data_IF_286686147883
#
_entry.id   IF_286686147883
#
_cell.length_a   1.000
_cell.length_b   1.000
_cell.length_c   1.000
_cell.angle_alpha   90.00
_cell.angle_beta   90.00
_cell.angle_gamma   90.00
#
_symmetry.space_group_name_H-M   'P 1'
#
loop_
_entity.id
_entity.type
_entity.pdbx_description
1 polymer ?
#
# COMPACT_ATOMS: atom_id res chain seq x y z
N UNK A 1 -5.68 9.41 -24.22
CA UNK A 1 -5.20 8.28 -23.22
C UNK A 1 -6.62 7.52 -22.84
N UNK A 2 -6.60 6.15 -22.24
CA UNK A 2 -7.19 5.07 -22.25
C UNK A 2 -8.56 6.17 -21.43
N UNK A 3 -9.64 6.30 -21.88
CA UNK A 3 -11.19 6.72 -21.55
C UNK A 3 -11.17 8.38 -21.47
N UNK A 4 -10.63 9.49 -22.13
CA UNK A 4 -10.33 10.53 -22.31
C UNK A 4 -9.35 11.60 -21.55
N UNK A 5 -9.65 12.57 -21.72
CA UNK A 5 -9.23 14.00 -21.18
C UNK A 5 -9.24 13.98 -20.24
N UNK A 6 -8.14 14.07 -19.43
CA UNK A 6 -7.86 14.50 -17.45
C UNK A 6 -8.93 15.90 -17.62
N UNK A 7 -9.75 15.29 -16.38
CA UNK A 7 -11.00 16.79 -16.00
C UNK A 7 -9.96 17.50 -14.86
N UNK A 8 -9.12 17.26 -14.70
CA UNK A 8 -7.67 17.98 -13.79
C UNK A 8 -6.35 17.67 -14.42
N UNK A 9 -5.57 18.89 -14.62
CA UNK A 9 -4.63 18.29 -15.27
C UNK A 9 -2.89 18.59 -13.91
N UNK A 10 -3.71 18.67 -12.85
CA UNK A 10 -2.93 18.39 -11.66
C UNK A 10 -2.91 17.35 -11.44
N UNK A 11 -3.92 16.31 -11.06
CA UNK A 11 -4.20 14.79 -10.63
C UNK A 11 -4.91 14.04 -11.49
N UNK A 12 -4.84 14.48 -12.68
CA UNK A 12 -4.92 13.23 -13.70
C UNK A 12 -6.51 12.50 -13.53
N UNK A 13 -6.77 11.79 -14.19
CA UNK A 13 -7.89 11.17 -14.50
C UNK A 13 -8.00 9.82 -13.17
N UNK A 14 -9.45 10.05 -12.49
CA UNK A 14 -10.28 9.72 -11.26
C UNK A 14 -11.60 9.17 -11.62
N UNK A 15 -12.04 8.48 -10.83
CA UNK A 15 -13.59 8.25 -10.84
C UNK A 15 -14.30 9.08 -9.87
N UNK A 16 -13.62 8.83 -8.21
CA UNK A 16 -13.81 9.60 -7.29
C UNK A 16 -12.55 9.59 -6.35
N UNK A 17 -12.92 10.59 -4.88
CA UNK A 17 -11.64 10.44 -4.32
C UNK A 17 -12.33 10.53 -2.92
N UNK A 18 -11.35 10.26 -1.88
CA UNK A 18 -12.11 9.72 -0.50
C UNK A 18 -10.36 9.81 0.17
N UNK A 19 -11.04 10.07 2.03
CA UNK A 19 -9.94 10.39 2.55
C UNK A 19 -10.66 9.44 3.94
N UNK A 20 -9.34 8.27 4.21
CA UNK A 20 -9.49 7.21 5.12
C UNK A 20 -8.30 6.68 5.84
N UNK A 21 -8.40 5.70 6.90
CA UNK A 21 -7.41 4.67 7.48
C UNK A 21 -8.04 3.86 7.86
N UNK A 22 -6.90 2.83 8.16
CA UNK A 22 -7.57 1.42 8.13
C UNK A 22 -7.81 1.35 9.78
N UNK A 23 -9.08 0.97 10.25
CA UNK A 23 -9.33 0.40 11.48
C UNK A 23 -9.03 -0.37 12.40
N UNK A 24 -7.57 -0.87 11.70
CA UNK A 24 -6.78 -1.95 12.35
C UNK A 24 -5.64 -1.17 13.36
N UNK A 25 -6.01 -1.02 14.55
CA UNK A 25 -4.85 -0.05 15.63
C UNK A 25 -3.49 -0.21 15.14
N UNK A 26 -2.84 -1.48 15.07
CA UNK A 26 -1.78 -1.74 14.41
C UNK A 26 -1.17 -1.12 13.15
N UNK A 27 -2.01 -1.46 12.34
CA UNK A 27 -1.86 -1.28 11.05
C UNK A 27 -1.81 0.43 10.93
N UNK A 28 -2.48 1.18 11.35
CA UNK A 28 -3.29 2.36 11.50
C UNK A 28 -1.52 2.82 12.36
N UNK A 29 -1.14 2.58 13.67
CA UNK A 29 0.10 3.02 14.06
C UNK A 29 1.63 2.65 13.52
N UNK A 30 1.49 1.73 12.67
CA UNK A 30 2.65 1.21 12.02
C UNK A 30 2.68 2.24 10.61
N UNK A 31 2.04 1.88 9.92
CA UNK A 31 2.16 3.07 8.54
C UNK A 31 2.44 4.14 8.79
N UNK A 32 2.79 4.76 7.41
CA UNK A 32 3.02 6.36 7.41
C UNK A 32 2.13 7.09 7.92
N UNK A 33 1.32 6.85 7.22
CA UNK A 33 -0.23 7.49 7.42
C UNK A 33 -1.23 6.88 8.07
N UNK A 34 -2.40 6.94 7.19
CA UNK A 34 -3.51 6.23 7.57
C UNK A 34 -3.42 4.54 7.59
N UNK A 35 -2.36 3.86 7.14
CA UNK A 35 -1.99 3.14 7.12
C UNK A 35 -3.01 2.19 5.54
N UNK A 36 -3.51 2.57 4.56
CA UNK A 36 -5.00 2.27 3.55
C UNK A 36 -3.56 1.35 3.11
N UNK A 37 -2.81 1.41 2.02
CA UNK A 37 -1.72 0.86 1.02
C UNK A 37 -1.87 -0.36 1.77
N UNK A 38 -0.75 -0.42 3.78
CA UNK A 38 -0.99 -1.58 3.74
C UNK A 38 -1.97 -2.68 3.70
N UNK A 39 -3.61 -2.12 4.39
CA UNK A 39 -4.70 -2.64 4.63
C UNK A 39 -5.16 -2.90 3.15
N UNK A 40 -5.07 -2.75 2.01
CA UNK A 40 -5.67 -2.92 0.78
C UNK A 40 -4.78 -4.12 0.46
N UNK A 41 -3.54 -4.24 0.34
CA UNK A 41 -2.27 -5.14 0.14
C UNK A 41 -2.87 -6.61 1.20
N UNK A 42 -2.90 -6.09 2.41
CA UNK A 42 -3.55 -7.86 3.34
C UNK A 42 -4.94 -8.00 2.93
N UNK A 43 -5.99 -7.25 2.39
CA UNK A 43 -7.28 -7.50 1.89
C UNK A 43 -7.28 -8.44 0.41
N UNK A 44 -6.60 -7.79 0.12
CA UNK A 44 -6.42 -8.28 -1.76
C UNK A 44 -5.91 -9.91 -1.54
N UNK A 45 -4.87 -9.97 -0.76
CA UNK A 45 -3.94 -11.20 -0.48
C UNK A 45 -4.88 -12.27 0.32
N UNK A 46 -5.60 -11.66 1.20
CA UNK A 46 -6.77 -12.45 2.09
C UNK A 46 -7.65 -13.41 1.07
N UNK A 47 -8.28 -12.46 0.56
CA UNK A 47 -9.33 -12.64 -0.68
C UNK A 47 -8.64 -13.37 -2.08
N UNK A 48 -7.57 -14.01 -2.40
CA UNK A 48 -6.81 -14.31 -2.80
C UNK A 48 -6.61 -13.54 -5.00
N UNK A 49 -6.86 -12.60 -4.74
CA UNK A 49 -6.83 -11.64 -5.53
C UNK A 49 -5.26 -11.61 -6.09
N UNK A 50 -4.67 -11.05 -5.35
CA UNK A 50 -2.91 -11.54 -5.33
C UNK A 50 -2.15 -12.37 -4.57
N UNK A 51 -1.36 -12.74 -5.09
CA UNK A 51 -0.49 -14.09 -4.57
C UNK A 51 0.65 -13.48 -3.86
N UNK A 52 0.77 -12.10 -4.51
CA UNK A 52 1.91 -11.29 -3.54
C UNK A 52 2.04 -9.97 -4.04
N UNK A 53 2.64 -9.42 -3.08
CA UNK A 53 3.01 -7.74 -3.25
C UNK A 53 4.51 -7.29 -3.28
N UNK A 54 5.20 -6.49 -4.18
CA UNK A 54 6.02 -5.90 -4.70
C UNK A 54 6.30 -4.75 -3.34
N UNK A 55 6.79 -4.94 -2.25
CA UNK A 55 6.88 -3.65 -1.22
C UNK A 55 8.40 -3.81 -0.53
N UNK A 56 8.33 -2.43 -0.40
CA UNK A 56 9.70 -2.22 0.68
C UNK A 56 10.03 -2.59 2.01
N UNK A 57 10.80 -3.29 2.53
CA UNK A 57 11.13 -3.24 3.76
C UNK A 57 12.59 -2.31 3.93
N UNK A 58 12.16 -1.27 4.55
CA UNK A 58 13.18 -0.54 5.60
C UNK A 58 14.21 -1.28 6.85
N UNK A 59 15.06 -0.24 6.54
CA UNK A 59 16.21 -0.66 7.79
C UNK A 59 17.26 -1.98 7.55
N UNK A 60 16.80 -2.43 6.46
CA UNK A 60 17.64 -3.92 5.91
C UNK A 60 18.82 -3.22 4.65
N UNK A 61 20.17 -3.75 4.71
CA UNK A 61 20.66 -3.77 6.23
C UNK A 61 21.35 -2.53 6.89
N UNK A 62 20.95 -0.93 6.70
CA UNK A 62 21.23 -0.43 7.44
C UNK A 62 19.52 0.18 7.28
N UNK A 63 19.69 1.54 8.75
CA UNK A 63 18.41 2.39 8.86
C UNK A 63 17.62 2.91 7.88
N UNK A 64 18.63 3.49 7.34
CA UNK A 64 18.24 4.45 5.91
C UNK A 64 17.75 3.57 4.53
N UNK A 65 18.28 2.52 4.14
CA UNK A 65 18.13 1.72 3.19
C UNK A 65 16.78 1.48 3.49
N UNK A 66 16.11 0.75 1.94
CA UNK A 66 15.02 -0.13 1.72
C UNK A 66 15.39 -1.22 0.82
N UNK A 67 15.02 -1.90 0.85
CA UNK A 67 15.08 -2.95 0.00
C UNK A 67 13.92 -3.66 -0.69
N UNK A 68 13.69 -4.62 -2.32
CA UNK A 68 12.40 -4.29 -2.29
C UNK A 68 12.12 -6.42 -2.52
N UNK A 69 10.93 -6.59 -1.48
CA UNK A 69 10.98 -7.84 -1.38
C UNK A 69 9.42 -7.94 -2.15
N UNK A 70 9.06 -9.40 -2.47
CA UNK A 70 7.81 -9.84 -2.80
C UNK A 70 7.41 -10.34 -1.62
N UNK A 71 5.95 -9.70 -0.86
CA UNK A 71 5.47 -9.83 0.26
C UNK A 71 4.90 -11.30 -0.14
N UNK A 72 4.35 -12.55 0.35
CA UNK A 72 3.32 -12.95 -0.11
C UNK A 72 2.69 -13.67 1.55
N UNK A 73 3.03 -13.13 2.49
CA UNK A 73 1.74 -13.09 3.87
C UNK A 73 2.02 -11.81 4.46
N UNK A 74 0.61 -11.86 5.54
CA UNK A 74 0.03 -10.90 6.33
C UNK A 74 1.09 -10.13 6.96
N UNK A 75 1.90 -10.75 7.35
CA UNK A 75 3.15 -10.64 8.14
C UNK A 75 4.43 -9.62 7.57
N UNK A 76 4.60 -10.18 6.23
CA UNK A 76 5.55 -9.58 5.41
C UNK A 76 5.38 -8.00 4.65
N UNK A 77 3.88 -7.91 4.82
CA UNK A 77 2.87 -6.77 4.21
C UNK A 77 2.82 -5.72 5.60
N UNK A 78 3.14 -6.51 6.92
CA UNK A 78 3.25 -5.33 7.77
C UNK A 78 4.52 -5.12 8.49
N UNK A 79 5.12 -5.91 8.29
CA UNK A 79 6.75 -5.84 8.58
C UNK A 79 7.02 -4.50 7.39
N UNK A 80 6.68 -3.97 6.26
CA UNK A 80 7.22 -3.05 5.37
C UNK A 80 6.35 -1.87 5.45
N UNK A 81 5.64 -1.64 6.56
CA UNK A 81 4.48 -0.77 6.54
C UNK A 81 5.03 0.20 7.43
#
# INVERSE_FOLDING_TARGET
MFGGYPQNWLIGCYRRLFVGYSLVPDIRRRGASGGIITQTLIYLLEKGQIDGAVVLCQGRPKPWRAEPIIARSVDEIVAAS
#
